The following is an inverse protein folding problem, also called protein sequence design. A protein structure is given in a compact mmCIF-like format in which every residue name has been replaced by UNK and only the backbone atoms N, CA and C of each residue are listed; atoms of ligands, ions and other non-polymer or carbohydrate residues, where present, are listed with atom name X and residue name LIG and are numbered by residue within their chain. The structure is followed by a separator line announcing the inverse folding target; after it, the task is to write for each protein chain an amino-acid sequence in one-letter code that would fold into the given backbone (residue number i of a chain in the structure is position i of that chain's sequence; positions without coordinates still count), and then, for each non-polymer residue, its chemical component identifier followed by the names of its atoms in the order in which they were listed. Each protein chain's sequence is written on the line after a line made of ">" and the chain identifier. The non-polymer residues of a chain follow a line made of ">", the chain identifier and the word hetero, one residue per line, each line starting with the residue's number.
data_IF_867848589567
#
_entry.id   IF_867848589567
#
_cell.length_a   1.000
_cell.length_b   1.000
_cell.length_c   1.000
_cell.angle_alpha   90.00
_cell.angle_beta   90.00
_cell.angle_gamma   90.00
#
_symmetry.space_group_name_H-M   'P 1'
#
loop_
_entity.id
_entity.type
_entity.pdbx_description
1 polymer ?
#
# COMPACT_ATOMS: atom_id res chain seq x y z
N UNK A 1 -2.44 -3.30 -15.43
CA UNK A 1 -3.03 -2.28 -14.60
C UNK A 1 -1.93 -1.22 -14.22
N UNK A 2 -2.31 0.19 -14.28
CA UNK A 2 -1.58 0.92 -13.45
C UNK A 2 -1.41 1.29 -12.03
N UNK A 3 -0.16 1.36 -11.61
CA UNK A 3 0.10 1.83 -10.05
C UNK A 3 1.06 3.15 -10.00
N UNK A 4 0.16 4.14 -10.20
CA UNK A 4 1.20 5.29 -9.89
C UNK A 4 1.30 5.68 -8.88
N UNK A 5 2.33 6.65 -8.41
CA UNK A 5 2.57 6.96 -6.97
C UNK A 5 1.55 8.03 -6.81
N UNK A 6 1.10 7.82 -5.78
CA UNK A 6 -0.27 8.27 -5.05
C UNK A 6 0.15 9.59 -3.88
N UNK A 7 -0.45 10.66 -4.05
CA UNK A 7 -0.40 11.31 -3.56
C UNK A 7 -1.24 11.95 -1.91
N UNK A 8 -0.23 11.75 -0.82
CA UNK A 8 -0.99 11.53 0.27
C UNK A 8 -0.37 13.32 0.79
N UNK A 9 -1.51 13.69 1.21
CA UNK A 9 -1.37 14.90 2.01
C UNK A 9 -1.93 14.85 3.23
N UNK A 10 -0.87 15.56 4.70
CA UNK A 10 -1.21 15.31 5.58
C UNK A 10 -1.38 16.94 6.37
N UNK A 11 -1.78 16.66 7.40
CA UNK A 11 -1.04 17.86 9.07
C UNK A 11 -2.43 19.19 8.53
N UNK A 12 -2.29 20.20 8.50
CA UNK A 12 -2.76 21.77 7.50
C UNK A 12 -3.07 21.86 6.70
N UNK A 13 -2.66 21.51 5.86
CA UNK A 13 -3.08 21.63 4.16
C UNK A 13 -4.43 20.20 3.94
N UNK A 14 -4.59 19.71 4.83
CA UNK A 14 -6.03 18.61 4.78
C UNK A 14 -6.99 19.47 5.13
N UNK A 15 -6.78 20.31 6.33
CA UNK A 15 -7.88 21.08 6.64
C UNK A 15 -8.07 22.42 5.63
N UNK A 16 -7.31 22.85 5.69
CA UNK A 16 -7.01 24.30 4.21
C UNK A 16 -8.24 23.77 3.29
N UNK A 17 -7.70 22.16 2.24
CA UNK A 17 -8.25 21.74 1.29
C UNK A 17 -10.04 21.75 1.83
N UNK A 18 -10.26 21.44 2.97
CA UNK A 18 -11.49 21.10 3.67
C UNK A 18 -12.09 22.18 3.81
N UNK A 19 -11.86 23.40 3.92
CA UNK A 19 -12.23 24.56 4.26
C UNK A 19 -12.19 25.65 2.88
N UNK A 20 -11.66 25.25 2.18
CA UNK A 20 -11.59 25.86 0.61
C UNK A 20 -13.07 25.55 -0.18
N UNK A 21 -13.78 24.90 -0.02
CA UNK A 21 -14.70 24.36 -0.77
C UNK A 21 -16.22 24.30 -0.41
N UNK A 22 -17.26 24.62 -0.87
CA UNK A 22 -18.61 23.74 -0.90
C UNK A 22 -19.28 22.92 -1.23
N UNK A 23 -20.01 22.20 -0.81
CA UNK A 23 -20.39 20.44 -1.29
C UNK A 23 -19.41 19.52 -0.90
N UNK A 24 -19.72 18.66 0.49
CA UNK A 24 -18.97 17.59 0.55
C UNK A 24 -19.97 16.55 0.76
N UNK A 25 -19.40 15.12 0.58
CA UNK A 25 -20.45 13.45 1.33
C UNK A 25 -19.15 13.02 1.96
N UNK A 26 -19.69 12.77 3.08
CA UNK A 26 -19.13 12.12 3.72
C UNK A 26 -19.39 10.83 4.01
N UNK A 27 -18.81 9.66 4.03
CA UNK A 27 -19.44 7.97 4.36
C UNK A 27 -18.94 7.85 5.55
N UNK A 28 -19.32 7.10 6.67
CA UNK A 28 -18.82 6.50 7.68
C UNK A 28 -18.18 4.91 7.55
N UNK A 29 -17.50 4.77 7.50
CA UNK A 29 -17.09 3.49 7.74
C UNK A 29 -16.56 2.15 8.75
N UNK A 30 -16.99 1.12 8.30
CA UNK A 30 -16.59 0.11 8.98
C UNK A 30 -14.59 -0.18 8.41
N UNK A 31 -13.97 -0.31 9.53
CA UNK A 31 -12.35 -0.77 8.71
C UNK A 31 -11.82 -1.92 9.83
N UNK A 32 -11.48 -2.86 9.17
CA UNK A 32 -10.64 -3.53 9.34
C UNK A 32 -8.83 -3.68 8.65
N UNK A 33 -8.88 -2.75 8.44
CA UNK A 33 -7.33 -2.16 7.92
C UNK A 33 -6.81 -0.83 8.98
N UNK A 34 -5.77 -1.12 9.05
CA UNK A 34 -4.98 -0.11 9.72
C UNK A 34 -5.43 1.34 9.50
N UNK A 35 -6.04 2.03 9.83
CA UNK A 35 -7.01 3.79 9.48
C UNK A 35 -5.84 4.51 10.10
N UNK A 36 -5.62 5.90 9.47
CA UNK A 36 -5.18 6.73 9.81
C UNK A 36 -5.63 7.28 11.30
N UNK A 37 -4.79 7.77 11.90
CA UNK A 37 -5.73 8.56 13.28
C UNK A 37 -5.73 9.76 12.89
N UNK A 38 -5.29 10.25 12.26
CA UNK A 38 -5.57 11.73 11.36
C UNK A 38 -6.17 11.83 10.24
N UNK A 39 -6.24 13.38 9.69
CA UNK A 39 -6.72 13.36 8.88
C UNK A 39 -5.92 13.50 7.44
N UNK A 40 -5.99 12.55 6.49
CA UNK A 40 -5.24 12.09 4.93
C UNK A 40 -5.87 12.21 3.78
N UNK A 41 -5.60 13.11 2.99
CA UNK A 41 -5.99 13.35 2.18
C UNK A 41 -4.95 12.69 0.94
N UNK A 42 -5.67 11.98 0.03
CA UNK A 42 -5.13 10.71 -0.89
C UNK A 42 -5.54 11.13 -2.47
N UNK A 43 -5.00 11.53 -3.06
CA UNK A 43 -5.04 11.46 -5.04
C UNK A 43 -5.31 10.58 -5.29
N UNK A 44 -6.31 9.94 -5.94
CA UNK A 44 -6.62 8.70 -6.14
C UNK A 44 -7.74 8.79 -7.47
N UNK A 45 -7.27 8.47 -8.48
CA UNK A 45 -7.91 8.37 -10.36
C UNK A 45 -8.52 9.97 -10.20
N UNK A 46 -7.99 10.42 -10.29
CA UNK A 46 -8.66 11.85 -10.43
C UNK A 46 -9.30 12.67 -9.79
N UNK A 47 -9.96 11.84 -8.45
CA UNK A 47 -10.42 12.56 -7.52
C UNK A 47 -10.01 12.76 -6.06
N UNK A 48 -10.25 13.14 -5.45
CA UNK A 48 -9.41 13.84 -3.79
C UNK A 48 -9.88 13.16 -2.23
N UNK A 49 -9.47 12.17 -1.88
CA UNK A 49 -10.41 11.33 -0.80
C UNK A 49 -9.93 11.38 0.50
N UNK A 50 -10.89 11.91 1.09
CA UNK A 50 -10.00 12.52 2.49
C UNK A 50 -9.98 11.40 3.60
N UNK A 51 -9.53 10.86 3.79
CA UNK A 51 -9.81 9.92 4.91
C UNK A 51 -9.86 10.79 6.33
N UNK A 52 -10.93 10.25 7.23
CA UNK A 52 -11.19 10.75 8.34
C UNK A 52 -10.14 10.00 9.13
N UNK A 53 -9.66 10.71 9.97
CA UNK A 53 -9.33 9.90 11.63
C UNK A 53 -9.78 9.66 12.26
N UNK A 54 -9.63 8.58 12.35
CA UNK A 54 -10.08 7.93 13.92
C UNK A 54 -9.88 8.40 15.07
N UNK A 55 -8.85 9.63 15.39
CA UNK A 55 -8.72 10.92 16.02
C UNK A 55 -8.77 12.36 15.72
N UNK A 56 -9.36 12.84 16.72
CA UNK A 56 -9.04 14.83 16.39
C UNK A 56 -9.40 15.44 17.55
N UNK A 57 -8.35 16.00 18.01
CA UNK A 57 -7.82 16.53 19.03
C UNK A 57 -8.11 16.28 20.59
N UNK A 58 -6.98 14.42 20.41
CA UNK A 58 -6.90 14.20 21.26
C UNK A 58 -7.96 12.87 21.59
N UNK A 59 -9.14 12.76 20.87
CA UNK A 59 -10.82 12.33 21.42
C UNK A 59 -10.61 11.22 19.84
N UNK A 60 -11.92 10.08 20.30
CA UNK A 60 -12.18 9.25 19.08
C UNK A 60 -12.80 9.94 18.45
N UNK A 61 -12.93 9.96 17.11
CA UNK A 61 -13.56 10.58 16.29
C UNK A 61 -14.30 9.31 14.97
N UNK A 62 -15.58 9.19 14.66
CA UNK A 62 -15.77 8.37 13.26
C UNK A 62 -15.10 7.92 11.92
N UNK A 63 -14.13 7.32 11.71
CA UNK A 63 -13.52 7.08 10.94
C UNK A 63 -14.40 7.45 9.97
N UNK A 64 -14.10 7.97 8.64
CA UNK A 64 -14.96 8.05 7.36
C UNK A 64 -14.16 8.75 6.04
N UNK A 65 -14.76 8.66 4.86
CA UNK A 65 -14.14 9.32 3.74
C UNK A 65 -14.59 10.43 3.42
N UNK A 66 -14.32 11.43 3.24
CA UNK A 66 -15.01 12.59 3.05
C UNK A 66 -14.43 13.06 1.31
N UNK A 67 -15.48 12.98 0.52
CA UNK A 67 -14.91 13.84 -1.13
C UNK A 67 -16.19 14.73 -1.61
N UNK A 68 -15.52 15.68 -2.05
CA UNK A 68 -16.35 17.01 -2.94
C UNK A 68 -17.26 16.07 -3.72
N UNK A 69 -18.72 16.87 -3.36
CA UNK A 69 -20.05 16.77 -3.93
C UNK A 69 -21.19 17.62 -4.14
N UNK A 70 -21.16 17.64 -5.74
CA UNK A 70 -22.56 18.72 -5.98
C UNK A 70 -23.84 18.02 -5.13
N UNK A 71 -24.31 18.58 -4.82
CA UNK A 71 -25.85 17.99 -4.39
C UNK A 71 -26.84 17.34 -5.69
N UNK A 72 -26.54 17.45 -6.57
CA UNK A 72 -27.39 16.60 -7.96
C UNK A 72 -26.15 15.49 -8.27
N UNK A 73 -25.37 14.87 -7.58
CA UNK A 73 -24.20 13.95 -8.02
C UNK A 73 -23.84 13.38 -6.85
N UNK A 74 -25.05 13.23 -5.25
CA UNK A 74 -24.79 12.18 -4.38
C UNK A 74 -24.61 10.69 -5.39
N UNK A 75 -25.87 10.20 -6.03
CA UNK A 75 -25.68 8.81 -6.08
C UNK A 75 -24.21 8.12 -7.01
N UNK A 76 -24.00 9.11 -7.80
CA UNK A 76 -22.19 8.97 -8.32
C UNK A 76 -21.30 9.44 -7.70
N UNK A 77 -21.24 9.86 -6.69
CA UNK A 77 -20.13 10.10 -5.95
C UNK A 77 -19.88 9.34 -4.82
N UNK A 78 -21.11 8.60 -4.32
CA UNK A 78 -21.23 8.00 -3.01
C UNK A 78 -20.42 6.15 -3.83
N UNK A 79 -21.10 6.03 -4.82
CA UNK A 79 -20.53 4.95 -6.19
C UNK A 79 -19.35 5.03 -6.35
N UNK A 80 -18.60 6.75 -6.50
CA UNK A 80 -17.03 6.61 -6.21
C UNK A 80 -16.28 6.01 -5.06
N UNK A 81 -17.09 6.55 -3.82
CA UNK A 81 -16.62 5.80 -2.06
C UNK A 81 -16.23 4.59 -2.41
N UNK A 82 -17.81 3.87 -3.31
CA UNK A 82 -17.72 2.57 -3.41
C UNK A 82 -16.62 1.78 -4.00
N UNK A 83 -16.27 2.16 -4.89
CA UNK A 83 -15.07 1.74 -5.94
C UNK A 83 -14.19 2.32 -4.98
N UNK A 84 -13.57 2.93 -4.33
CA UNK A 84 -12.44 3.60 -4.04
C UNK A 84 -12.02 2.23 -2.53
N UNK A 85 -13.13 2.34 -2.01
CA UNK A 85 -13.01 1.38 -0.38
C UNK A 85 -12.73 -0.27 -1.37
N UNK A 86 -13.63 -0.60 -2.15
CA UNK A 86 -13.26 -2.27 -2.22
C UNK A 86 -11.29 -2.11 -2.94
N UNK A 87 -11.08 -1.36 -3.41
CA UNK A 87 -9.84 -1.76 -3.66
C UNK A 87 -8.48 -0.99 -2.85
N UNK A 88 -9.18 -0.55 -1.71
CA UNK A 88 -8.05 0.15 -0.30
C UNK A 88 -8.13 -1.34 0.28
N UNK A 89 -9.65 -1.60 0.28
CA UNK A 89 -9.80 -3.31 1.00
C UNK A 89 -9.01 -4.04 1.04
N UNK A 90 -8.73 -4.20 -1.10
CA UNK A 90 -7.97 -5.67 -0.98
C UNK A 90 -6.45 -5.35 -1.17
N UNK A 91 -6.27 -3.90 -1.40
CA UNK A 91 -4.74 -3.58 -1.28
C UNK A 91 -4.33 -3.76 -0.01
N UNK A 92 -4.92 -3.22 0.87
CA UNK A 92 -4.84 -2.93 2.23
C UNK A 92 -4.68 -4.74 3.36
N UNK A 93 -5.60 -5.49 2.84
CA UNK A 93 -5.20 -6.63 3.22
C UNK A 93 -6.87 -7.06 4.04
N UNK A 94 -8.11 -6.53 4.03
CA UNK A 94 -9.12 -6.18 5.02
C UNK A 94 -10.10 -5.76 4.36
N UNK A 95 -11.15 -5.28 4.86
CA UNK A 95 -12.22 -4.66 4.69
C UNK A 95 -12.07 -2.80 5.12
N UNK A 96 -13.04 -2.29 4.35
CA UNK A 96 -13.39 -0.64 4.57
C UNK A 96 -14.76 -0.83 3.75
N UNK A 97 -15.79 -1.06 4.98
CA UNK A 97 -17.14 -0.98 4.12
C UNK A 97 -17.75 0.33 4.54
N UNK A 98 -18.77 0.72 3.88
CA UNK A 98 -19.68 2.17 3.98
C UNK A 98 -20.92 1.79 4.72
N UNK A 99 -21.07 2.60 5.99
CA UNK A 99 -22.36 1.96 6.99
C UNK A 99 -23.18 2.87 6.57
N UNK A 100 -22.93 4.33 5.98
CA UNK A 100 -24.22 5.20 5.50
C UNK A 100 -23.40 6.54 5.72
N UNK A 101 -23.87 7.21 4.46
CA UNK A 101 -23.22 8.58 4.63
C UNK A 101 -24.63 10.16 4.66
N UNK A 102 -23.42 11.43 4.26
CA UNK A 102 -24.12 12.58 4.64
C UNK A 102 -23.75 13.63 3.38
N UNK A 103 -24.41 14.13 3.50
CA UNK A 103 -24.53 15.61 2.42
C UNK A 103 -24.93 16.34 2.75
N UNK A 104 -23.42 18.09 2.70
CA UNK A 104 -23.58 19.11 3.34
C UNK A 104 -22.83 20.07 2.52
N UNK A 105 -23.23 21.03 2.87
CA UNK A 105 -22.59 22.32 2.62
C UNK A 105 -20.97 22.77 2.99
N UNK A 106 -20.54 21.73 4.07
CA UNK A 106 -19.25 22.14 4.67
C UNK A 106 -18.82 20.04 5.26
N UNK A 107 -17.74 20.02 5.54
CA UNK A 107 -17.62 18.93 5.72
C UNK A 107 -17.86 18.28 6.81
N UNK A 108 -19.43 17.09 7.22
CA UNK A 108 -19.71 16.78 8.17
C UNK A 108 -19.50 15.58 8.40
N UNK A 109 -18.87 14.88 9.74
CA UNK A 109 -18.81 13.76 10.15
C UNK A 109 -19.93 12.55 9.97
N UNK A 110 -20.10 12.06 9.83
CA UNK A 110 -20.89 10.40 10.15
C UNK A 110 -20.66 9.59 11.07
N UNK A 111 -21.40 9.66 12.18
CA UNK A 111 -21.08 8.51 13.45
C UNK A 111 -22.32 7.98 13.75
N UNK A 112 -22.30 6.61 13.73
CA UNK A 112 -22.71 5.58 14.37
C UNK A 112 -21.76 4.39 15.24
N UNK A 113 -21.44 4.87 16.89
CA UNK A 113 -20.49 3.84 16.87
C UNK A 113 -20.35 1.97 17.01
N UNK A 114 -21.38 1.98 16.39
CA UNK A 114 -21.58 0.63 16.44
C UNK A 114 -21.50 -0.05 14.96
N UNK A 115 -21.88 0.66 14.25
CA UNK A 115 -21.45 0.53 12.90
C UNK A 115 -20.47 1.49 11.92
N UNK A 116 -19.72 2.43 12.71
CA UNK A 116 -18.93 2.99 11.98
C UNK A 116 -17.65 3.41 13.21
N UNK A 117 -16.32 2.65 12.96
CA UNK A 117 -15.62 2.10 13.54
C UNK A 117 -14.34 1.77 12.92
N UNK A 118 -13.01 1.78 13.26
CA UNK A 118 -11.68 1.24 12.94
C UNK A 118 -10.97 -0.11 13.94
N UNK A 119 -10.99 -0.95 13.76
CA UNK A 119 -10.33 -2.39 14.62
C UNK A 119 -9.08 -2.15 14.41
N UNK A 120 -8.21 -1.05 13.95
CA UNK A 120 -6.73 -1.00 13.43
C UNK A 120 -6.68 0.82 13.79
N UNK A 121 -5.87 0.73 14.67
CA UNK A 121 -5.48 2.20 14.03
C UNK A 121 -3.97 2.13 14.06
N UNK A 122 -3.21 3.23 13.10
CA UNK A 122 -1.94 3.32 13.22
C UNK A 122 -1.26 4.78 14.04
N UNK A 123 -0.71 4.53 14.88
CA UNK A 123 0.41 5.50 15.85
C UNK A 123 0.76 6.37 14.84
N UNK A 124 0.65 7.79 15.02
CA UNK A 124 1.91 8.48 14.03
C UNK A 124 1.03 9.68 13.64
N UNK A 125 1.56 11.07 13.10
CA UNK A 125 1.09 11.93 12.31
C UNK A 125 0.83 11.69 10.95
N UNK A 126 1.41 10.82 10.08
CA UNK A 126 2.10 10.65 8.91
C UNK A 126 2.34 9.04 8.49
N UNK A 127 1.22 8.08 9.19
CA UNK A 127 1.40 6.72 8.73
C UNK A 127 0.65 5.67 8.10
N UNK A 128 -0.31 6.38 7.21
CA UNK A 128 -1.07 5.74 6.28
C UNK A 128 -0.49 5.61 5.15
N UNK A 129 -0.52 4.82 4.61
CA UNK A 129 -0.04 4.44 3.21
C UNK A 129 -0.12 3.20 2.44
N UNK A 130 -1.28 4.45 1.40
CA UNK A 130 -1.36 3.55 -0.16
C UNK A 130 -1.13 3.97 -1.26
N UNK A 131 0.27 4.02 -1.31
CA UNK A 131 0.84 4.37 -2.63
C UNK A 131 0.80 3.24 -3.15
N UNK A 132 1.40 3.37 -4.17
CA UNK A 132 1.09 2.51 -5.75
C UNK A 132 -0.17 1.72 -5.55
N UNK A 133 -1.13 2.09 -5.32
CA UNK A 133 -2.44 1.16 -5.33
C UNK A 133 -3.26 1.48 -6.87
N UNK A 134 -3.85 0.27 -7.17
CA UNK A 134 -3.52 0.14 -8.95
C UNK A 134 -4.86 0.81 -8.91
N UNK A 135 -4.90 1.08 -10.14
CA UNK A 135 -6.02 2.18 -11.03
C UNK A 135 -7.00 0.58 -11.74
N UNK A 136 -8.43 0.85 -11.03
CA UNK A 136 -9.29 -0.52 -11.88
C UNK A 136 -10.10 0.06 -12.58
N UNK A 137 -9.94 0.01 -13.73
CA UNK A 137 -10.70 0.33 -15.00
C UNK A 137 -11.43 -0.33 -15.65
N UNK A 138 -11.83 -1.85 -15.37
CA UNK A 138 -12.56 -2.94 -15.94
C UNK A 138 -13.92 -3.23 -14.94
N UNK A 139 -14.84 -3.57 -15.04
CA UNK A 139 -15.99 -3.39 -14.54
C UNK A 139 -16.07 -4.31 -13.96
N UNK A 140 -15.77 -6.15 -14.69
CA UNK A 140 -15.51 -7.19 -13.74
C UNK A 140 -14.75 -7.05 -12.91
N UNK A 141 -13.39 -6.41 -13.02
CA UNK A 141 -12.99 -6.01 -11.76
C UNK A 141 -13.03 -5.43 -10.62
N UNK A 142 -13.81 -4.60 -10.91
CA UNK A 142 -14.51 -3.74 -9.91
C UNK A 142 -15.32 -4.38 -8.98
N UNK A 143 -16.42 -5.22 -9.78
CA UNK A 143 -17.21 -6.13 -9.31
C UNK A 143 -16.81 -7.62 -8.06
N UNK A 144 -15.86 -8.08 -8.88
CA UNK A 144 -15.34 -8.85 -7.71
C UNK A 144 -14.40 -8.47 -6.61
N UNK A 145 -13.83 -7.28 -6.56
CA UNK A 145 -13.26 -6.42 -5.32
C UNK A 145 -14.69 -6.25 -4.85
N UNK A 146 -15.99 -5.67 -4.68
CA UNK A 146 -17.08 -5.15 -4.40
C UNK A 146 -17.29 -6.18 -3.78
N UNK A 147 -17.68 -7.89 -4.15
CA UNK A 147 -17.57 -8.82 -4.04
C UNK A 147 -16.99 -9.88 -2.60
N UNK A 148 -15.50 -9.36 -2.96
CA UNK A 148 -14.54 -9.70 -2.02
C UNK A 148 -14.55 -8.55 -0.42
N UNK A 149 -14.79 -7.33 -0.88
CA UNK A 149 -14.88 -6.39 0.36
C UNK A 149 -16.15 -6.65 1.20
N UNK A 150 -17.21 -6.96 0.26
CA UNK A 150 -18.20 -7.40 1.77
C UNK A 150 -18.41 -8.88 1.96
N UNK A 151 -17.22 -9.77 1.26
CA UNK A 151 -17.19 -11.25 1.89
C UNK A 151 -16.67 -11.19 2.99
N UNK A 152 -15.26 -9.82 3.01
CA UNK A 152 -14.74 -9.71 4.10
C UNK A 152 -15.17 -9.44 5.08
N UNK A 153 -16.11 -8.07 5.01
CA UNK A 153 -16.99 -7.81 6.22
C UNK A 153 -17.78 -8.70 6.65
N UNK A 154 -18.17 -9.74 5.55
CA UNK A 154 -19.43 -10.66 6.26
C UNK A 154 -18.31 -11.83 6.93
N UNK A 155 -18.01 -11.85 6.87
CA UNK A 155 -16.68 -12.94 7.76
C UNK A 155 -17.17 -12.92 9.16
N UNK A 156 -16.81 -11.55 9.84
CA UNK A 156 -16.96 -11.37 11.06
C UNK A 156 -18.63 -11.40 11.53
N UNK A 157 -19.39 -11.23 10.74
CA UNK A 157 -21.20 -11.31 11.17
C UNK A 157 -21.83 -12.09 11.30
N UNK A 158 -21.33 -12.73 9.60
CA UNK A 158 -22.99 -13.85 9.27
C UNK A 158 -21.61 -14.85 8.08
N UNK A 159 -21.29 -15.86 8.26
CA UNK A 159 -20.10 -16.93 7.70
C UNK A 159 -21.06 -17.13 6.46
N UNK A 160 -22.48 -17.54 6.31
CA UNK A 160 -23.09 -17.83 5.01
C UNK A 160 -23.18 -16.69 3.64
N UNK A 161 -23.78 -15.35 4.48
CA UNK A 161 -23.39 -14.52 2.92
C UNK A 161 -22.12 -14.29 2.84
N UNK A 162 -21.08 -14.36 4.01
CA UNK A 162 -19.62 -14.22 3.54
C UNK A 162 -19.02 -15.41 2.61
N UNK A 163 -19.66 -16.94 2.75
CA UNK A 163 -19.34 -17.45 1.55
C UNK A 163 -19.78 -17.26 0.12
N UNK A 164 -21.32 -16.89 0.46
CA UNK A 164 -22.02 -16.19 -1.02
C UNK A 164 -21.15 -15.09 -1.39
N UNK A 165 -20.75 -14.17 -1.32
CA UNK A 165 -20.05 -13.22 -1.45
C UNK A 165 -18.99 -13.91 -2.32
N UNK A 166 -17.65 -13.88 -1.08
CA UNK A 166 -16.55 -14.71 -1.88
C UNK A 166 -17.03 -15.58 -3.18
N UNK A 167 -18.14 -16.71 -3.19
CA UNK A 167 -18.65 -17.20 -4.34
C UNK A 167 -18.65 -16.77 -5.07
N UNK A 168 -19.29 -15.43 -4.73
CA UNK A 168 -19.64 -14.56 -6.26
C UNK A 168 -18.38 -13.72 -6.67
N UNK A 169 -17.38 -13.90 -6.34
CA UNK A 169 -15.66 -13.13 -6.85
C UNK A 169 -15.68 -13.94 -7.87
N UNK A 170 -15.86 -15.22 -8.06
CA UNK A 170 -15.66 -16.18 -9.08
C UNK A 170 -16.76 -16.02 -10.09
N UNK A 171 -18.10 -16.72 -9.76
CA UNK A 171 -19.18 -17.03 -10.34
C UNK A 171 -19.39 -15.90 -11.23
N UNK A 172 -19.01 -14.62 -10.86
CA UNK A 172 -19.50 -13.29 -12.09
C UNK A 172 -18.86 -13.07 -12.83
N UNK A 173 -17.88 -14.14 -13.47
CA UNK A 173 -16.64 -14.07 -13.41
C UNK A 173 -16.93 -14.94 -15.34
N UNK A 174 -17.86 -15.60 -14.85
CA UNK A 174 -17.79 -17.02 -15.95
C UNK A 174 -19.30 -16.68 -16.27
N UNK A 175 -19.29 -16.79 -18.01
CA UNK A 175 -20.53 -17.11 -18.53
C UNK A 175 -21.20 -17.85 -18.63
N UNK A 176 -20.10 -19.60 -18.57
CA UNK A 176 -19.96 -20.47 -19.04
C UNK A 176 -19.82 -21.68 -17.69
N UNK A 177 -20.92 -22.67 -16.75
CA UNK A 177 -20.64 -22.75 -15.44
C UNK A 177 -19.33 -23.84 -15.50
N UNK A 178 -19.70 -24.78 -16.67
CA UNK A 178 -18.49 -25.53 -17.21
C UNK A 178 -16.87 -25.11 -16.59
N UNK A 179 -16.98 -23.94 -17.73
CA UNK A 179 -15.51 -23.16 -17.12
C UNK A 179 -15.08 -23.02 -15.79
N UNK A 180 -16.18 -22.62 -15.24
CA UNK A 180 -16.09 -22.40 -13.91
C UNK A 180 -15.90 -23.62 -13.13
N UNK A 181 -16.47 -24.37 -13.16
CA UNK A 181 -16.22 -25.76 -12.53
C UNK A 181 -14.77 -26.43 -12.95
N UNK A 182 -14.13 -25.85 -13.92
CA UNK A 182 -12.97 -27.07 -14.25
C UNK A 182 -12.29 -25.75 -13.57
N UNK A 183 -12.18 -24.70 -13.45
CA UNK A 183 -11.43 -23.55 -12.83
C UNK A 183 -11.44 -24.03 -11.58
N UNK A 184 -12.44 -24.22 -10.72
CA UNK A 184 -11.77 -24.49 -8.82
C UNK A 184 -12.03 -25.73 -8.86
N UNK A 185 -11.67 -26.48 -9.67
CA UNK A 185 -11.60 -28.06 -9.60
C UNK A 185 -9.69 -27.84 -9.88
N UNK A 186 -8.96 -26.75 -10.72
CA UNK A 186 -7.72 -26.72 -10.94
C UNK A 186 -6.86 -26.20 -10.02
N UNK A 187 -7.53 -25.14 -9.55
CA UNK A 187 -7.37 -24.03 -8.15
C UNK A 187 -7.17 -24.82 -6.92
N UNK A 188 -8.23 -25.62 -6.32
CA UNK A 188 -8.24 -26.67 -5.26
C UNK A 188 -6.93 -26.73 -4.80
N UNK A 189 -6.03 -27.69 -5.50
CA UNK A 189 -4.87 -28.25 -5.68
C UNK A 189 -3.64 -27.15 -5.14
N UNK A 190 -3.75 -26.22 -5.50
CA UNK A 190 -2.92 -24.67 -5.10
C UNK A 190 -3.32 -23.83 -4.09
N UNK A 191 -3.92 -24.56 -3.45
CA UNK A 191 -4.33 -24.13 -1.89
C UNK A 191 -3.51 -24.41 -0.92
N UNK A 192 -3.04 -23.76 -0.37
CA UNK A 192 -2.62 -23.77 0.98
C UNK A 192 -2.52 -23.43 2.39
N UNK A 193 -2.36 -23.89 3.50
CA UNK A 193 -2.54 -23.59 4.99
C UNK A 193 -3.48 -24.37 5.16
N UNK A 194 -4.32 -23.41 6.10
CA UNK A 194 -6.12 -23.82 6.40
C UNK A 194 -6.80 -24.41 5.27
N UNK A 195 -6.86 -23.55 4.23
CA UNK A 195 -7.15 -24.12 2.89
C UNK A 195 -7.08 -25.24 2.48
N UNK A 196 -5.93 -25.55 2.84
CA UNK A 196 -5.20 -27.13 1.94
C UNK A 196 -5.29 -27.91 2.61
N UNK A 197 -5.50 -27.52 4.14
CA UNK A 197 -6.12 -28.78 5.28
C UNK A 197 -7.57 -28.96 4.47
N UNK A 198 -8.12 -27.89 4.77
CA UNK A 198 -9.93 -28.13 4.77
C UNK A 198 -10.48 -29.22 3.55
N UNK A 199 -8.92 -28.87 2.28
CA UNK A 199 -9.15 -29.81 0.95
C UNK A 199 -9.42 -31.10 1.42
N UNK A 200 -8.10 -31.34 2.32
CA UNK A 200 -7.62 -33.37 2.66
C UNK A 200 -8.65 -33.36 3.62
N UNK A 201 -9.36 -32.90 4.31
CA UNK A 201 -10.58 -33.37 5.20
C UNK A 201 -11.78 -33.55 4.36
N UNK A 202 -11.75 -33.04 3.43
CA UNK A 202 -13.22 -33.02 3.03
C UNK A 202 -12.84 -34.56 1.91
N UNK A 203 -11.37 -34.55 1.01
CA UNK A 203 -11.12 -35.46 0.06
C UNK A 203 -11.23 -37.14 1.11
N UNK A 204 -10.65 -37.17 2.46
CA UNK A 204 -10.29 -38.11 3.54
C UNK A 204 -12.19 -38.36 3.89
N UNK A 205 -13.13 -37.24 3.76
CA UNK A 205 -14.29 -38.10 3.56
C UNK A 205 -14.91 -38.90 2.53
N UNK A 206 -14.46 -38.57 1.16
CA UNK A 206 -14.51 -38.95 0.15
C UNK A 206 -15.60 -38.48 -0.12
N UNK A 207 -15.35 -36.92 -0.08
CA UNK A 207 -16.18 -35.62 -0.64
C UNK A 207 -15.72 -34.89 -2.17
N UNK A 208 -15.89 -35.02 -3.71
CA UNK A 208 -15.63 -34.33 -4.62
C UNK A 208 -15.89 -32.72 -3.75
N UNK A 209 -14.88 -32.34 -3.49
CA UNK A 209 -14.36 -31.03 -3.04
C UNK A 209 -15.21 -29.89 -3.82
N UNK A 210 -15.20 -29.42 -5.40
CA UNK A 210 -15.75 -28.69 -6.14
C UNK A 210 -17.22 -28.83 -5.62
N UNK A 211 -17.65 -30.20 -6.03
CA UNK A 211 -19.06 -30.54 -6.31
C UNK A 211 -19.98 -30.27 -4.69
N UNK A 212 -18.83 -30.19 -3.88
CA UNK A 212 -19.15 -29.91 -2.29
C UNK A 212 -19.16 -28.74 -2.03
N UNK A 213 -18.23 -27.79 -2.47
CA UNK A 213 -18.47 -26.29 -1.99
C UNK A 213 -19.85 -25.90 -3.19
N UNK A 214 -19.94 -26.04 -4.34
CA UNK A 214 -21.29 -26.09 -4.51
C UNK A 214 -22.34 -25.84 -4.59
N UNK A 215 -22.91 -27.29 -3.81
CA UNK A 215 -24.16 -28.15 -3.28
C UNK A 215 -23.86 -27.63 -1.69
N UNK A 216 -23.18 -28.10 -1.19
CA UNK A 216 -23.77 -28.08 0.04
C UNK A 216 -23.12 -26.81 0.65
N UNK A 217 -22.71 -25.92 -0.12
CA UNK A 217 -22.12 -24.41 0.29
C UNK A 217 -23.01 -23.20 -0.17
N UNK A 218 -22.61 -23.41 -2.22
CA UNK A 218 -23.39 -22.39 -2.60
C UNK A 218 -24.58 -22.41 -2.62
N UNK A 219 -25.36 -23.58 -2.98
CA UNK A 219 -26.94 -23.76 -2.93
C UNK A 219 -27.79 -24.12 -2.01
N UNK A 220 -27.11 -24.57 -0.94
CA UNK A 220 -27.73 -24.92 0.63
C UNK A 220 -27.93 -23.72 1.36
N UNK A 221 -27.38 -22.65 1.09
CA UNK A 221 -27.24 -20.94 1.74
C UNK A 221 -27.93 -20.10 0.42
N UNK A 222 -28.30 -20.23 -0.43
CA UNK A 222 -28.73 -19.56 -1.10
C UNK A 222 -30.66 -20.09 -1.47
N UNK A 223 -30.72 -21.19 -1.23
CA UNK A 223 -32.26 -21.83 -1.82
C UNK A 223 -32.47 -22.12 0.08
N UNK A 224 -33.66 -22.02 -0.18
CA UNK A 224 -34.42 -22.47 1.43
C UNK A 224 -35.63 -23.63 1.21
N UNK A 225 -35.68 -24.96 -0.07
CA UNK A 225 -36.07 -25.57 -0.45
C UNK A 225 -36.18 -26.29 1.25
N UNK A 226 -37.67 -27.08 1.21
CA UNK A 226 -38.12 -27.89 2.00
C UNK A 226 -37.83 -29.60 1.85
N UNK A 227 -37.08 -29.47 0.63
CA UNK A 227 -36.78 -30.95 0.55
C UNK A 227 -35.05 -31.22 0.00
N UNK A 228 -34.08 -30.23 -0.03
CA UNK A 228 -32.64 -29.92 -0.35
C UNK A 228 -32.20 -29.74 0.99
N UNK A 229 -30.84 -30.43 1.27
CA UNK A 229 -29.83 -29.58 1.82
C UNK A 229 -29.81 -28.15 1.92
N UNK A 230 -30.10 -27.93 3.40
CA UNK A 230 -30.25 -26.21 3.97
C UNK A 230 -28.74 -25.93 4.54
N UNK A 231 -28.44 -25.10 4.77
CA UNK A 231 -27.87 -24.57 6.18
C UNK A 231 -28.77 -24.11 7.48
N UNK A 232 -29.08 -25.03 8.44
CA UNK A 232 -30.24 -24.98 9.73
C UNK A 232 -28.92 -23.25 10.19
N UNK A 233 -29.51 -22.55 10.58
CA UNK A 233 -28.97 -21.38 11.62
C UNK A 233 -29.03 -21.91 13.07
N UNK A 234 -29.82 -22.93 13.09
CA UNK A 234 -29.78 -23.50 14.67
C UNK A 234 -29.36 -25.13 15.01
N UNK A 235 -28.72 -25.66 13.82
CA UNK A 235 -27.81 -26.48 13.77
C UNK A 235 -26.27 -26.28 13.95
N UNK A 236 -25.62 -26.76 15.00
CA UNK A 236 -24.08 -25.94 15.41
C UNK A 236 -23.21 -26.58 14.30
N UNK A 237 -23.42 -27.94 14.11
CA UNK A 237 -22.59 -28.79 12.51
C UNK A 237 -22.81 -27.53 11.52
N UNK A 238 -23.61 -27.28 11.18
CA UNK A 238 -23.87 -26.59 9.95
C UNK A 238 -22.96 -25.52 10.12
N UNK A 239 -22.77 -24.18 10.85
CA UNK A 239 -22.28 -23.59 11.02
C UNK A 239 -20.86 -23.68 11.08
N UNK A 240 -20.59 -24.73 11.87
CA UNK A 240 -19.44 -25.16 11.75
C UNK A 240 -18.45 -25.78 10.76
N UNK A 241 -19.17 -26.78 9.87
CA UNK A 241 -18.74 -27.17 8.55
C UNK A 241 -18.94 -25.45 7.64
N UNK A 242 -19.49 -24.56 7.72
CA UNK A 242 -19.49 -23.62 6.69
C UNK A 242 -18.20 -23.09 6.85
N UNK A 243 -18.30 -22.52 8.37
CA UNK A 243 -17.34 -21.84 8.85
C UNK A 243 -16.20 -22.72 8.47
N UNK A 244 -15.55 -23.59 8.49
CA UNK A 244 -14.53 -24.36 7.83
C UNK A 244 -14.31 -24.25 6.40
N UNK A 245 -15.47 -24.45 5.24
CA UNK A 245 -15.25 -24.23 4.15
C UNK A 245 -15.58 -23.20 3.55
N UNK A 246 -15.75 -21.97 4.34
CA UNK A 246 -15.50 -20.82 3.69
C UNK A 246 -13.69 -20.47 3.79
N UNK A 247 -12.96 -21.19 4.53
CA UNK A 247 -11.50 -20.27 4.62
C UNK A 247 -11.18 -21.48 3.21
N UNK A 248 -11.43 -22.23 2.81
CA UNK A 248 -11.48 -22.82 0.92
C UNK A 248 -12.13 -22.24 0.58
N UNK A 249 -13.41 -20.80 0.34
CA UNK A 249 -13.67 -20.13 -0.18
C UNK A 249 -13.32 -18.97 -1.01
N UNK A 250 -12.99 -18.61 0.68
CA UNK A 250 -11.92 -16.92 0.40
C UNK A 250 -10.93 -17.58 -0.44
N UNK A 251 -9.91 -18.24 0.16
CA UNK A 251 -8.32 -18.39 -0.73
C UNK A 251 -8.44 -18.67 -2.31
N UNK A 252 -9.65 -19.30 -2.22
CA UNK A 252 -10.12 -19.50 -4.16
C UNK A 252 -10.37 -18.34 -4.52
N UNK A 253 -11.50 -17.62 -4.00
CA UNK A 253 -11.75 -15.73 -4.57
C UNK A 253 -10.58 -15.25 -4.31
N UNK A 254 -9.41 -15.14 -3.00
CA UNK A 254 -8.25 -14.47 -3.16
C UNK A 254 -7.30 -15.07 -4.61
N UNK A 255 -7.24 -16.06 -4.77
CA UNK A 255 -6.40 -16.69 -5.65
C UNK A 255 -6.70 -16.33 -7.42
N UNK A 256 -7.96 -15.98 -7.46
CA UNK A 256 -9.06 -15.11 -8.53
C UNK A 256 -8.40 -13.92 -9.06
N UNK A 257 -8.78 -13.31 -7.68
CA UNK A 257 -8.28 -11.40 -7.73
C UNK A 257 -6.97 -11.58 -8.27
N UNK A 258 -6.09 -12.30 -7.68
CA UNK A 258 -4.45 -12.50 -7.61
C UNK A 258 -4.16 -12.65 -8.99
N UNK A 259 -4.63 -14.00 -9.13
CA UNK A 259 -3.65 -14.93 -10.49
C UNK A 259 -4.73 -14.44 -11.89
N UNK A 260 -5.99 -14.77 -11.88
CA UNK A 260 -6.39 -14.59 -13.12
C UNK A 260 -6.94 -13.05 -13.69
N UNK A 261 -7.05 -11.94 -12.41
CA UNK A 261 -7.88 -10.64 -12.43
C UNK A 261 -6.67 -9.71 -12.45
N UNK A 262 -5.22 -10.16 -12.31
CA UNK A 262 -3.83 -9.77 -11.46
C UNK A 262 -3.72 -8.84 -10.82
N UNK A 263 -4.94 -8.25 -10.32
CA UNK A 263 -4.66 -7.28 -9.31
C UNK A 263 -3.65 -7.41 -8.20
N UNK A 264 -2.65 -6.72 -7.90
CA UNK A 264 -1.77 -6.85 -6.90
C UNK A 264 -2.34 -6.28 -5.72
N UNK A 265 -2.23 -7.25 -4.48
CA UNK A 265 -1.91 -6.34 -3.21
C UNK A 265 -0.99 -5.54 -2.85
N UNK A 266 -0.72 -4.67 -1.68
CA UNK A 266 0.25 -4.03 -1.13
C UNK A 266 1.55 -4.63 -1.38
N UNK A 267 1.58 -6.09 -0.73
CA UNK A 267 2.67 -6.99 -0.46
C UNK A 267 3.74 -7.65 -1.48
N UNK A 268 2.62 -8.07 -2.50
CA UNK A 268 2.90 -8.56 -3.64
C UNK A 268 3.05 -7.13 -4.49
N UNK A 269 2.67 -6.56 -4.86
CA UNK A 269 3.21 -5.24 -5.76
C UNK A 269 4.74 -4.82 -4.98
N UNK A 270 4.89 -4.76 -3.74
CA UNK A 270 5.93 -4.37 -3.01
C UNK A 270 7.13 -5.00 -3.69
N UNK A 271 7.14 -6.15 -3.92
CA UNK A 271 7.92 -7.11 -4.26
C UNK A 271 8.53 -7.38 -5.75
N UNK A 272 6.94 -7.06 -6.98
CA UNK A 272 7.21 -7.32 -8.10
C UNK A 272 7.28 -5.88 -9.20
N UNK A 273 7.13 -4.95 -8.17
CA UNK A 273 6.82 -3.20 -9.01
C UNK A 273 7.81 -2.89 -9.31
N UNK A 274 8.17 -2.33 -10.52
CA UNK A 274 9.33 -1.45 -10.92
C UNK A 274 9.09 -0.34 -10.61
N UNK A 275 10.35 -0.13 -9.74
CA UNK A 275 10.24 1.47 -8.65
C UNK A 275 11.19 2.70 -9.89
N UNK A 276 11.80 1.68 -10.53
CA UNK A 276 12.32 2.61 -11.30
C UNK A 276 12.28 3.37 -12.93
N UNK A 277 10.38 2.88 -13.06
CA UNK A 277 9.74 2.86 -14.22
C UNK A 277 9.45 4.26 -14.80
N UNK A 278 9.45 5.12 -13.43
CA UNK A 278 9.27 6.63 -13.48
C UNK A 278 10.31 7.34 -14.27
N UNK A 279 11.16 6.84 -14.33
CA UNK A 279 13.02 7.16 -14.36
C UNK A 279 13.55 6.68 -15.83
N UNK A 280 12.73 5.42 -16.21
CA UNK A 280 13.38 5.10 -17.61
C UNK A 280 13.44 5.98 -18.76
N UNK A 281 13.06 6.89 -18.79
CA UNK A 281 13.15 8.03 -19.81
C UNK A 281 14.27 9.23 -19.78
N UNK A 282 14.93 8.85 -18.45
CA UNK A 282 15.91 9.91 -18.04
C UNK A 282 17.33 9.06 -19.27
N UNK A 283 16.93 7.66 -19.76
CA UNK A 283 18.16 7.06 -20.07
C UNK A 283 17.61 6.79 -21.74
N UNK A 284 18.72 7.27 -22.72
CA UNK A 284 18.58 6.55 -23.93
C UNK A 284 18.12 4.81 -23.97
N UNK A 285 16.97 4.68 -24.95
CA UNK A 285 15.95 3.23 -24.75
C UNK A 285 17.01 2.41 -25.78
N UNK A 286 18.45 2.47 -25.93
CA UNK A 286 19.60 1.35 -26.40
C UNK A 286 20.15 1.02 -24.88
N UNK A 287 20.51 2.04 -24.32
CA UNK A 287 20.94 1.85 -22.60
C UNK A 287 20.48 0.92 -21.99
N UNK A 288 18.90 1.51 -22.38
CA UNK A 288 18.32 0.87 -20.73
C UNK A 288 17.80 -0.74 -21.29
N UNK A 289 17.51 -1.04 -22.81
CA UNK A 289 17.39 -2.55 -23.00
C UNK A 289 18.65 -3.26 -22.66
N UNK A 290 19.52 -2.96 -22.87
CA UNK A 290 20.77 -2.96 -22.04
C UNK A 290 21.43 -3.71 -20.58
N UNK A 291 20.73 -2.80 -19.76
CA UNK A 291 20.42 -2.46 -18.61
C UNK A 291 19.29 -3.82 -17.99
N UNK A 292 18.62 -3.76 -18.74
CA UNK A 292 17.62 -4.22 -18.59
C UNK A 292 17.85 -5.87 -18.51
N UNK A 293 18.06 -6.02 -19.39
CA UNK A 293 19.00 -7.92 -20.44
C UNK A 293 19.95 -7.99 -19.25
N UNK A 294 20.37 -6.99 -18.37
CA UNK A 294 21.14 -7.33 -17.32
C UNK A 294 22.75 -7.66 -17.68
N UNK A 295 22.62 -6.77 -19.15
CA UNK A 295 24.22 -6.10 -19.66
C UNK A 295 24.73 -4.89 -18.95
N UNK A 296 25.79 -4.62 -19.98
CA UNK A 296 26.81 -3.47 -19.45
C UNK A 296 26.84 -2.47 -20.45
N UNK A 297 26.50 -1.23 -20.45
CA UNK A 297 26.17 -0.18 -21.44
C UNK A 297 27.63 0.43 -21.44
N UNK A 298 27.87 0.74 -22.44
CA UNK A 298 29.57 1.62 -22.71
C UNK A 298 29.18 2.76 -21.53
N UNK A 299 28.14 3.73 -21.48
CA UNK A 299 27.93 4.45 -20.78
C UNK A 299 26.51 4.68 -20.01
N UNK A 300 26.33 5.46 -19.12
CA UNK A 300 25.04 5.95 -18.51
C UNK A 300 25.05 7.46 -18.20
N UNK A 301 25.13 7.98 -19.03
CA UNK A 301 25.25 10.15 -19.33
C UNK A 301 24.65 10.55 -18.80
N UNK A 302 23.20 9.64 -19.29
CA UNK A 302 21.15 10.22 -18.98
C UNK A 302 21.28 10.52 -17.40
N UNK A 303 22.19 9.75 -16.49
CA UNK A 303 22.04 10.08 -15.07
C UNK A 303 22.69 11.19 -14.79
N UNK A 304 24.26 11.18 -15.34
CA UNK A 304 25.20 11.96 -14.58
C UNK A 304 25.05 13.26 -14.51
N UNK A 305 25.14 13.92 -13.48
CA UNK A 305 25.11 15.46 -13.28
C UNK A 305 23.48 15.69 -13.16
N UNK A 306 22.42 14.59 -12.92
CA UNK A 306 21.24 15.06 -12.57
C UNK A 306 21.41 15.44 -11.07
N UNK A 307 20.58 16.82 -10.94
CA UNK A 307 20.10 17.55 -9.83
C UNK A 307 18.84 16.37 -9.30
N UNK A 308 19.02 15.63 -7.79
CA UNK A 308 18.09 14.92 -7.10
C UNK A 308 18.37 15.66 -5.40
N UNK A 309 16.93 15.27 -5.34
CA UNK A 309 16.62 15.39 -4.09
C UNK A 309 16.15 14.09 -3.13
N UNK A 310 17.05 14.19 -2.10
CA UNK A 310 16.97 13.14 -1.11
C UNK A 310 15.74 13.48 0.22
N UNK A 311 14.76 12.71 0.09
CA UNK A 311 13.83 12.76 1.18
C UNK A 311 13.17 11.59 1.94
N UNK A 312 12.22 11.47 2.57
CA UNK A 312 11.83 10.20 3.44
C UNK A 312 10.10 10.30 3.44
N UNK A 313 9.66 9.49 2.70
CA UNK A 313 8.63 9.66 2.85
C UNK A 313 7.78 9.31 3.99
N UNK A 314 6.62 10.45 4.45
CA UNK A 314 5.96 11.34 3.58
C UNK A 314 6.62 12.40 4.03
N UNK A 315 7.61 12.76 4.34
CA UNK A 315 7.92 14.27 5.00
C UNK A 315 8.80 15.07 4.12
N UNK A 316 8.84 14.44 2.95
CA UNK A 316 9.50 14.78 1.80
C UNK A 316 11.41 15.52 1.88
N UNK A 317 11.94 16.20 0.80
CA UNK A 317 13.20 16.46 1.08
C UNK A 317 13.71 17.05 2.25
N UNK A 318 14.97 15.64 2.76
CA UNK A 318 15.55 16.18 3.82
C UNK A 318 16.42 17.86 3.79
N UNK A 319 16.51 18.61 4.67
CA UNK A 319 16.70 19.61 4.43
C UNK A 319 18.40 19.69 4.55
N UNK A 320 19.06 20.44 3.24
CA UNK A 320 20.16 20.40 3.09
C UNK A 320 20.98 19.59 2.00
N UNK A 321 19.94 18.23 1.66
CA UNK A 321 19.59 17.44 0.35
C UNK A 321 18.88 17.63 -0.54
N UNK A 322 18.20 18.78 -0.69
CA UNK A 322 17.52 19.01 -1.41
C UNK A 322 17.60 19.20 -3.26
N UNK A 323 18.99 19.25 -3.46
CA UNK A 323 20.05 19.63 -4.19
C UNK A 323 21.27 18.96 -4.83
N UNK A 324 21.32 17.48 -4.64
CA UNK A 324 22.72 16.77 -4.53
C UNK A 324 22.89 16.66 -5.89
N UNK A 325 24.23 16.50 -6.32
CA UNK A 325 24.69 15.82 -7.60
C UNK A 325 24.41 14.45 -7.98
N UNK A 326 23.88 13.91 -8.73
CA UNK A 326 24.03 12.82 -9.38
C UNK A 326 25.60 12.74 -10.10
N UNK A 327 26.34 11.45 -9.58
CA UNK A 327 27.35 10.89 -10.17
C UNK A 327 27.21 9.40 -10.15
N UNK A 328 27.67 8.92 -11.61
CA UNK A 328 27.52 7.57 -11.86
C UNK A 328 29.08 6.87 -11.80
N UNK A 329 28.86 6.03 -10.41
CA UNK A 329 30.43 5.95 -9.71
C UNK A 329 30.86 3.91 -10.44
N UNK A 330 29.73 3.69 -10.97
CA UNK A 330 30.02 2.18 -11.50
C UNK A 330 28.84 1.61 -12.32
N UNK A 331 28.70 0.64 -13.57
CA UNK A 331 27.74 0.15 -13.56
C UNK A 331 28.04 -1.07 -14.74
N UNK A 332 27.59 -2.44 -13.83
CA UNK A 332 27.67 -3.82 -14.30
C UNK A 332 26.56 -5.04 -14.06
N UNK A 333 26.31 -5.42 -14.92
CA UNK A 333 25.23 -6.68 -15.26
C UNK A 333 23.71 -6.10 -14.68
N UNK A 334 23.58 -5.18 -15.43
CA UNK A 334 22.10 -4.15 -15.20
C UNK A 334 22.05 -3.28 -13.97
N UNK A 335 22.84 -3.01 -13.23
CA UNK A 335 22.99 -2.33 -11.71
C UNK A 335 23.45 -0.67 -12.16
N UNK A 336 23.37 0.13 -11.68
CA UNK A 336 24.06 1.64 -11.62
C UNK A 336 24.25 1.94 -10.69
N UNK A 337 25.42 2.15 -10.01
CA UNK A 337 25.88 2.17 -8.91
C UNK A 337 25.97 4.36 -9.26
N UNK A 338 25.12 4.87 -8.06
CA UNK A 338 25.14 6.49 -8.23
C UNK A 338 25.22 6.59 -6.85
N UNK A 339 25.89 7.97 -6.66
CA UNK A 339 26.77 8.57 -5.73
C UNK A 339 26.05 10.03 -5.58
N UNK A 340 24.99 10.55 -4.80
CA UNK A 340 25.10 12.02 -4.53
C UNK A 340 25.32 12.95 -3.46
N UNK A 341 26.00 13.85 -4.72
CA UNK A 341 27.02 14.35 -3.34
C UNK A 341 26.29 15.88 -3.39
N UNK A 342 26.27 16.62 -1.85
CA UNK A 342 25.40 17.88 -1.59
C UNK A 342 26.53 19.21 -2.57
N UNK A 343 26.15 20.07 -2.24
CA UNK A 343 26.09 21.46 -3.02
C UNK A 343 27.47 21.91 -2.79
N UNK A 344 27.79 21.37 -1.28
CA UNK A 344 28.63 22.01 -0.40
C UNK A 344 29.86 20.83 -0.24
N UNK A 345 29.89 19.85 -1.05
CA UNK A 345 30.62 18.29 -1.11
C UNK A 345 30.65 17.82 0.28
N UNK A 346 30.08 17.96 1.25
CA UNK A 346 30.12 17.49 2.61
C UNK A 346 29.20 16.46 2.74
N UNK A 347 28.29 16.15 1.84
CA UNK A 347 27.80 14.48 2.34
C UNK A 347 27.44 13.97 0.89
N UNK A 348 27.82 12.43 1.25
CA UNK A 348 27.33 11.57 0.31
C UNK A 348 27.03 10.40 0.53
N UNK A 349 26.12 10.24 -0.54
CA UNK A 349 25.00 8.85 -0.01
C UNK A 349 24.87 8.09 -1.23
N UNK A 350 25.37 7.07 -1.17
CA UNK A 350 25.26 6.06 -2.47
C UNK A 350 23.62 5.22 -2.24
N UNK A 351 23.78 4.91 -3.92
CA UNK A 351 22.50 4.03 -3.75
C UNK A 351 22.43 3.24 -5.11
N UNK A 352 21.81 2.04 -5.45
CA UNK A 352 22.31 0.95 -6.65
C UNK A 352 20.56 0.65 -7.08
N UNK A 353 20.73 1.37 -8.78
CA UNK A 353 19.58 1.11 -9.05
C UNK A 353 19.66 0.14 -10.51
N UNK A 354 18.97 -0.51 -9.88
CA UNK A 354 19.30 -2.22 -10.62
C UNK A 354 17.48 -2.60 -11.72
N UNK A 355 18.44 -2.54 -12.68
CA UNK A 355 17.39 -2.16 -14.24
C UNK A 355 16.48 -3.26 -14.46
N UNK A 356 17.55 -4.69 -13.67
CA UNK A 356 17.12 -5.82 -14.63
C UNK A 356 15.67 -6.03 -13.59
N UNK A 357 15.67 -5.88 -12.25
CA UNK A 357 14.95 -6.32 -11.62
C UNK A 357 13.50 -4.95 -11.22
N UNK A 358 13.42 -3.91 -11.61
CA UNK A 358 13.75 -2.60 -11.61
C UNK A 358 13.03 -2.40 -9.86
N UNK A 359 14.15 -2.42 -8.86
CA UNK A 359 14.91 -2.29 -7.64
C UNK A 359 15.67 -1.17 -7.13
N UNK A 360 15.60 0.00 -6.06
CA UNK A 360 16.43 0.59 -6.10
C UNK A 360 17.00 0.17 -4.22
N UNK A 361 18.20 0.28 -3.99
CA UNK A 361 18.64 -0.34 -2.41
C UNK A 361 19.14 0.94 -2.47
N UNK A 362 19.56 1.40 -1.34
CA UNK A 362 19.86 2.01 -0.31
C UNK A 362 20.91 1.99 0.29
N UNK A 363 22.48 1.85 -0.24
CA UNK A 363 23.35 1.83 0.38
C UNK A 363 23.93 2.87 1.82
N UNK A 364 24.00 2.13 3.43
CA UNK A 364 24.59 2.92 4.31
C UNK A 364 25.73 2.91 4.42
N UNK A 365 26.41 2.14 4.18
CA UNK A 365 27.70 1.47 4.41
C UNK A 365 29.09 2.47 4.14
N UNK A 366 28.45 2.62 2.45
CA UNK A 366 29.44 3.54 1.33
C UNK A 366 29.22 5.12 1.39
N UNK A 367 27.67 5.85 2.21
CA UNK A 367 27.84 6.50 2.22
C UNK A 367 28.27 7.60 3.91
N UNK A 368 28.23 8.78 3.78
CA UNK A 368 29.06 9.37 5.15
C UNK A 368 28.79 11.33 4.75
N UNK A 369 29.78 11.52 6.15
CA UNK A 369 30.51 12.77 5.95
C UNK A 369 32.09 13.14 5.12
N UNK A 370 32.06 13.82 4.30
CA UNK A 370 33.14 14.16 3.45
C UNK A 370 33.68 15.36 4.12
N UNK A 371 35.40 14.94 4.41
CA UNK A 371 35.90 16.31 4.48
C UNK A 371 37.26 16.20 3.18
N UNK A 372 36.60 17.26 2.64
CA UNK A 372 37.48 17.56 1.58
C UNK A 372 37.86 19.41 1.50
N UNK A 373 37.20 20.22 0.29
CA UNK A 373 37.75 21.35 0.21
C UNK A 373 36.62 22.19 1.25
N UNK A 374 35.59 21.54 1.79
CA UNK A 374 34.73 21.75 2.63
C UNK A 374 34.45 21.36 3.78
N UNK A 375 34.40 21.60 4.92
CA UNK A 375 34.87 20.48 6.26
C UNK A 375 32.71 20.73 6.54
N UNK A 376 32.63 19.92 7.14
CA UNK A 376 31.28 19.20 7.55
C UNK A 376 30.77 20.24 8.77
N UNK A 377 29.51 20.83 8.79
CA UNK A 377 28.82 21.91 9.27
C UNK A 377 28.00 20.82 10.10
N UNK A 378 27.50 21.71 11.38
CA UNK A 378 26.55 21.19 11.63
C UNK A 378 24.98 20.87 11.42
N UNK A 379 25.19 21.51 9.92
CA UNK A 379 23.54 21.28 9.44
C UNK A 379 24.04 19.99 8.80
N UNK A 380 25.40 19.82 7.81
CA UNK A 380 25.43 18.84 7.24
C UNK A 380 25.61 17.09 7.63
N UNK A 381 25.77 18.01 9.57
CA UNK A 381 25.58 16.42 10.25
C UNK A 381 24.41 16.18 10.30
N UNK A 382 23.97 17.28 10.92
CA UNK A 382 22.07 16.67 10.75
C UNK A 382 21.09 16.30 10.04
N UNK A 383 21.75 16.36 8.43
CA UNK A 383 20.89 15.96 7.47
C UNK A 383 21.34 14.29 6.90
N UNK A 384 22.68 14.46 7.00
CA UNK A 384 23.27 12.88 6.80
C UNK A 384 22.58 11.84 8.28
N UNK A 385 22.85 12.69 9.76
CA UNK A 385 22.79 11.58 10.71
C UNK A 385 20.49 11.31 10.35
N UNK A 386 19.92 12.49 10.01
CA UNK A 386 18.43 12.09 9.79
C UNK A 386 18.39 11.40 8.44
N UNK A 387 19.53 11.23 7.47
CA UNK A 387 19.05 10.13 6.43
C UNK A 387 19.07 9.10 7.19
N UNK A 388 20.41 8.78 7.74
CA UNK A 388 21.14 7.76 8.15
C UNK A 388 19.77 6.93 9.04
N UNK A 389 19.95 7.25 10.05
CA UNK A 389 18.91 7.02 11.34
C UNK A 389 17.43 6.56 10.86
N UNK A 390 16.80 7.42 10.27
CA UNK A 390 15.29 7.26 9.88
C UNK A 390 15.50 6.08 9.02
N UNK A 391 16.10 5.90 8.29
CA UNK A 391 16.57 4.45 7.17
C UNK A 391 16.59 3.60 7.45
N UNK A 392 17.31 3.91 8.96
CA UNK A 392 17.61 2.60 10.03
C UNK A 392 16.64 2.21 10.35
N UNK A 393 15.97 3.00 10.80
CA UNK A 393 14.56 2.98 11.51
C UNK A 393 13.54 2.41 10.52
N UNK A 394 13.62 2.03 9.37
CA UNK A 394 12.66 1.70 8.70
C UNK A 394 11.86 2.76 7.32
N UNK A 395 12.55 3.95 7.49
CA UNK A 395 11.75 5.22 6.81
C UNK A 395 12.36 5.07 5.24
N UNK A 396 11.14 5.18 4.24
CA UNK A 396 11.13 4.88 3.20
C UNK A 396 11.96 6.33 2.31
N UNK A 397 12.97 5.85 1.55
CA UNK A 397 13.89 6.99 1.10
C UNK A 397 13.06 7.26 -0.04
N UNK A 398 12.96 8.29 -0.49
CA UNK A 398 12.58 8.95 -1.73
C UNK A 398 13.41 10.31 -2.47
N UNK A 399 13.91 9.84 -4.18
CA UNK A 399 14.41 10.31 -4.81
C UNK A 399 13.33 10.93 -5.78
N UNK A 400 13.99 12.54 -5.95
CA UNK A 400 12.88 13.08 -7.02
C UNK A 400 13.90 14.02 -7.81
N UNK A 401 13.37 13.78 -9.57
CA UNK A 401 14.02 15.05 -10.12
C UNK A 401 13.43 15.68 -11.27
N UNK A 402 13.52 17.33 -10.68
CA UNK A 402 12.40 17.50 -11.57
C UNK A 402 10.78 17.47 -11.26
N UNK A 403 10.00 17.67 -12.80
CA UNK A 403 8.51 16.94 -12.64
C UNK A 403 8.41 15.58 -12.73
N UNK A 404 9.64 15.07 -12.77
CA UNK A 404 9.62 13.37 -12.91
C UNK A 404 8.54 12.73 -11.77
N UNK A 405 7.91 11.55 -11.35
CA UNK A 405 7.18 10.63 -10.12
C UNK A 405 8.18 10.55 -9.61
N UNK A 406 8.07 10.48 -8.31
CA UNK A 406 9.17 10.02 -7.33
C UNK A 406 9.71 8.41 -7.24
N UNK A 407 11.03 8.23 -7.08
CA UNK A 407 11.28 7.01 -7.15
C UNK A 407 11.67 6.42 -5.68
N UNK A 408 10.33 5.45 -4.55
CA UNK A 408 10.67 5.14 -3.46
C UNK A 408 11.97 3.96 -3.84
N UNK A 409 12.59 4.02 -2.78
CA UNK A 409 13.81 2.66 -2.48
C UNK A 409 13.02 1.80 -1.21
N UNK A 410 13.86 0.70 -1.27
CA UNK A 410 13.77 -0.31 -0.59
C UNK A 410 14.32 -0.21 0.79
N UNK A 411 13.39 -0.99 1.64
CA UNK A 411 13.17 -0.37 2.79
C UNK A 411 13.90 -1.12 3.62
N UNK A 412 15.55 -0.96 4.19
CA UNK A 412 16.68 -1.49 5.04
C UNK A 412 16.16 -2.22 5.66
N UNK A 413 15.87 -3.18 6.21
CA UNK A 413 15.59 -3.91 7.34
C UNK A 413 17.11 -4.78 8.44
N UNK A 414 16.80 -3.77 9.31
CA UNK A 414 18.56 -3.89 9.65
C UNK A 414 18.47 -5.08 10.60
N UNK A 415 19.36 -5.96 10.66
CA UNK A 415 20.01 -7.65 11.01
C UNK A 415 20.59 -7.56 12.37
N UNK A 416 20.41 -8.57 13.46
CA UNK A 416 21.14 -8.42 14.42
C UNK A 416 21.18 -6.94 15.31
N UNK A 417 20.36 -5.78 14.74
CA UNK A 417 20.85 -4.73 15.64
C UNK A 417 19.52 -4.38 16.21
N UNK A 418 19.52 -3.47 17.30
CA UNK A 418 17.98 -2.93 17.54
C UNK A 418 18.24 -1.50 17.44
N UNK A 419 17.88 -0.64 16.79
CA UNK A 419 17.86 0.76 16.29
C UNK A 419 17.63 1.41 17.37
N UNK A 420 18.33 2.64 17.91
CA UNK A 420 17.98 3.62 18.68
C UNK A 420 16.91 4.32 17.58
N UNK A 421 16.33 5.35 18.93
CA UNK A 421 15.32 5.86 18.75
C UNK A 421 15.82 6.70 17.55
N UNK A 422 15.37 7.00 16.18
CA UNK A 422 15.73 8.36 15.17
C UNK A 422 15.93 9.41 15.67
N UNK A 423 15.19 10.25 16.33
CA UNK A 423 15.20 11.87 16.88
C UNK A 423 16.51 12.01 18.15
N UNK A 424 16.69 10.62 18.80
CA UNK A 424 17.78 11.11 20.14
C UNK A 424 19.06 10.66 19.10
N UNK A 425 19.69 9.58 18.60
CA UNK A 425 20.22 9.53 17.83
C UNK A 425 20.74 10.46 16.92
N UNK A 426 19.86 11.36 16.23
CA UNK A 426 20.44 12.66 15.60
C UNK A 426 20.97 13.27 16.30
N UNK A 427 20.39 14.05 17.56
CA UNK A 427 20.52 14.84 18.49
C UNK A 427 21.58 14.64 19.00
N UNK A 428 21.82 12.99 19.49
CA UNK A 428 23.55 12.68 19.69
C UNK A 428 23.94 12.79 18.81
N UNK A 429 24.14 12.94 17.64
CA UNK A 429 25.30 12.61 16.98
C UNK A 429 25.15 14.36 16.88
N UNK A 430 24.95 15.42 16.41
CA UNK A 430 24.63 16.81 16.61
C UNK A 430 25.88 17.08 17.79
N UNK A 431 24.88 16.75 18.66
CA UNK A 431 25.84 16.80 20.26
C UNK A 431 27.33 16.59 20.31
N UNK A 432 27.66 15.57 19.82
CA UNK A 432 29.37 14.58 19.50
C UNK A 432 29.44 15.73 18.70
N UNK A 433 29.29 15.94 17.72
CA UNK A 433 30.12 16.82 16.59
C UNK A 433 30.85 18.45 17.13
N UNK A 434 29.39 18.70 17.82
CA UNK A 434 29.98 20.03 18.48
C UNK A 434 30.79 19.56 19.70
N UNK A 435 31.06 18.88 20.75
CA UNK A 435 31.95 18.54 21.36
C UNK A 435 33.28 18.55 20.97
N UNK A 436 33.62 17.74 19.48
CA UNK A 436 34.53 17.43 18.88
C UNK A 436 35.57 18.81 18.57
N UNK A 437 34.60 19.85 18.46
CA UNK A 437 35.00 21.21 17.71
C UNK A 437 35.60 22.02 18.78
N UNK A 438 34.75 22.10 20.10
CA UNK A 438 35.01 22.55 21.11
C UNK A 438 36.54 22.45 21.57
N UNK A 439 36.60 21.04 21.51
CA UNK A 439 37.95 20.26 22.14
C UNK A 439 39.19 20.98 20.95
N UNK A 440 38.95 21.33 19.83
CA UNK A 440 40.26 21.24 19.01
C UNK A 440 40.00 22.97 19.02
N UNK A 441 39.39 23.65 19.58
CA UNK A 441 39.63 25.06 19.47
C UNK A 441 40.92 25.64 20.73
N UNK A 442 40.12 24.90 21.80
CA UNK A 442 41.35 25.06 22.80
C UNK A 442 42.37 24.68 23.28
N UNK A 443 43.00 23.67 22.23
CA UNK A 443 44.20 22.91 22.04
C UNK A 443 45.14 23.63 20.68
#
# INVERSE_FOLDING_TARGET
>A
MQTPYIVHTFGEEVDRKLRNRRGWLTAGVASSISWPSLDVCVQYAGDEYFLRGSERDGKPSPPGITISCNQHEVDETIAKVYRFTSILSWFMGGYVDVSGYIWGSRPILYGNPRTVYSSLGIVGTKSFNCNHMPIIEHEYVRKALAFWREGRRLNEVHTSYAFLSFYKVIESQFSDSKKKVEWIASSIDKLTDRAAKRVAELREAGLDVSRHLFESGRCAVAHASLEGEIVDPDIPSDRRRLSADLEVMAELARMYIREELRVPDSRSLYRSRNRLAPWVSLLPTATLEILKSGGTPENCDGLQGLNVSVGLWPDGPIQGLEKMTMHVDAFEAGVVKVVLISERKTVALVFFLDYRNGQIHTNLEDGGLMYGDNSPEEEDVRSYATFFYKVLGNGIVELTSGEIEPIDCEIVIPVNIIPQNPDEAIAGAVRKFRGENITQDDS
#
